data_IF_722058034773
#
_entry.id   IF_722058034773
#
_cell.length_a   1.000
_cell.length_b   1.000
_cell.length_c   1.000
_cell.angle_alpha   90.00
_cell.angle_beta   90.00
_cell.angle_gamma   90.00
#
_symmetry.space_group_name_H-M   'P 1'
#
loop_
_entity.id
_entity.type
_entity.pdbx_description
1 polymer ?
#
# COMPACT_ATOMS: atom_id res chain seq x y z
N UNK A 1 16.86 -27.24 -2.65
CA UNK A 1 16.54 -26.83 -3.91
C UNK A 1 15.69 -25.24 -4.13
N UNK A 2 16.13 -24.28 -3.07
CA UNK A 2 15.93 -22.97 -3.06
C UNK A 2 16.36 -21.56 -3.84
N UNK A 3 17.70 -22.13 -4.01
CA UNK A 3 18.63 -21.33 -5.35
C UNK A 3 18.30 -21.24 -6.31
N UNK A 4 18.39 -21.61 -7.04
CA UNK A 4 18.24 -21.96 -8.38
C UNK A 4 16.94 -21.81 -9.10
N UNK A 5 16.21 -21.39 -7.96
CA UNK A 5 14.71 -20.58 -8.24
C UNK A 5 14.60 -19.26 -8.51
N UNK A 6 14.93 -19.35 -7.03
CA UNK A 6 15.82 -17.79 -6.91
C UNK A 6 16.43 -16.77 -8.14
N UNK A 7 17.33 -17.35 -8.75
CA UNK A 7 18.48 -17.18 -9.65
C UNK A 7 17.46 -16.73 -11.10
N UNK A 8 16.30 -17.95 -11.18
CA UNK A 8 16.15 -18.03 -12.53
C UNK A 8 14.62 -17.03 -12.46
N UNK A 9 14.39 -16.83 -11.28
CA UNK A 9 13.13 -15.62 -11.14
C UNK A 9 13.67 -14.40 -11.10
N UNK A 10 15.09 -13.98 -10.56
CA UNK A 10 15.89 -12.62 -10.78
C UNK A 10 16.11 -12.76 -12.19
N UNK A 11 16.42 -13.65 -13.39
CA UNK A 11 16.89 -13.69 -14.63
C UNK A 11 15.28 -13.37 -15.34
N UNK A 12 14.41 -13.81 -15.15
CA UNK A 12 13.22 -13.73 -16.03
C UNK A 12 12.49 -12.17 -15.90
N UNK A 13 12.70 -11.95 -14.27
CA UNK A 13 12.50 -10.48 -13.67
C UNK A 13 13.30 -9.22 -14.87
N UNK A 14 14.72 -9.52 -14.71
CA UNK A 14 15.58 -8.48 -15.75
C UNK A 14 14.90 -9.23 -17.37
N UNK A 15 15.44 -10.01 -17.86
CA UNK A 15 15.13 -10.53 -19.52
C UNK A 15 13.46 -10.05 -19.51
N UNK A 16 12.18 -9.66 -18.89
CA UNK A 16 11.02 -9.59 -18.78
C UNK A 16 11.02 -8.05 -19.10
N UNK A 17 11.90 -7.36 -18.63
CA UNK A 17 11.89 -5.66 -18.32
C UNK A 17 10.70 -5.04 -17.51
N UNK A 18 10.42 -5.57 -16.12
CA UNK A 18 9.45 -5.37 -15.43
C UNK A 18 9.67 -3.76 -15.34
N UNK A 19 8.84 -3.09 -16.82
CA UNK A 19 8.47 -1.59 -16.53
C UNK A 19 7.36 -1.35 -15.32
N UNK A 20 6.60 -1.94 -14.84
CA UNK A 20 5.59 -2.08 -13.62
C UNK A 20 5.93 -2.43 -12.37
N UNK A 21 7.21 -2.85 -12.11
CA UNK A 21 8.46 -2.74 -11.45
C UNK A 21 8.02 -1.58 -10.26
N UNK A 22 8.53 -0.63 -11.23
CA UNK A 22 8.50 1.06 -10.00
C UNK A 22 7.00 0.91 -9.81
N UNK A 23 5.86 0.65 -10.49
CA UNK A 23 4.16 0.77 -10.40
C UNK A 23 4.11 -0.44 -9.07
N UNK A 24 4.49 -1.23 -9.11
CA UNK A 24 4.54 -2.73 -7.79
C UNK A 24 5.07 -1.64 -6.74
N UNK A 25 6.33 -1.67 -6.69
CA UNK A 25 7.35 -1.01 -5.24
C UNK A 25 6.66 -0.01 -4.79
N UNK A 26 6.02 1.29 -5.89
CA UNK A 26 5.18 2.31 -5.31
C UNK A 26 4.27 2.06 -4.53
N UNK A 27 3.29 1.11 -5.26
CA UNK A 27 2.36 0.63 -4.65
C UNK A 27 2.75 -0.82 -3.36
N UNK A 28 2.95 -0.88 -2.96
CA UNK A 28 3.89 -1.68 -1.78
C UNK A 28 3.95 -0.85 -0.68
N UNK A 29 4.99 0.71 -1.37
CA UNK A 29 5.20 1.90 -0.31
C UNK A 29 4.33 2.48 0.18
N UNK A 30 2.93 2.74 -0.75
CA UNK A 30 1.97 3.62 -0.43
C UNK A 30 0.88 2.76 0.49
N UNK A 31 0.87 1.52 0.18
CA UNK A 31 0.06 0.45 1.01
C UNK A 31 0.47 0.33 2.11
N UNK A 32 1.80 0.77 2.59
CA UNK A 32 2.41 0.86 3.88
C UNK A 32 2.24 2.04 4.39
N UNK A 33 2.43 3.15 3.81
CA UNK A 33 1.77 4.30 4.49
C UNK A 33 0.61 4.53 4.61
N UNK A 34 -0.35 3.96 3.67
CA UNK A 34 -1.84 4.05 4.23
C UNK A 34 -2.24 2.73 5.69
N UNK A 35 -1.46 2.21 6.03
CA UNK A 35 -1.65 1.21 7.22
C UNK A 35 -1.52 1.58 8.25
N UNK A 36 0.26 2.90 7.79
CA UNK A 36 0.55 3.82 8.99
C UNK A 36 -0.53 4.45 9.85
N UNK A 37 -1.07 5.28 8.80
CA UNK A 37 -2.11 6.76 9.10
C UNK A 37 -3.13 5.74 9.96
N UNK A 38 -3.55 4.69 9.31
CA UNK A 38 -4.53 3.99 9.49
C UNK A 38 -4.51 3.58 10.80
N UNK A 39 -3.55 2.99 11.48
CA UNK A 39 -3.16 2.54 12.73
C UNK A 39 -2.93 3.45 13.69
N UNK A 40 -2.54 4.66 12.71
CA UNK A 40 -2.41 6.09 13.75
C UNK A 40 -3.95 6.67 13.85
N UNK A 41 -4.53 6.79 13.27
CA UNK A 41 -5.88 7.43 13.64
C UNK A 41 -5.98 6.03 14.59
N UNK A 42 -6.51 4.96 14.51
CA UNK A 42 -7.02 4.02 15.03
C UNK A 42 -6.96 3.95 16.41
N UNK A 43 -5.62 4.30 16.86
CA UNK A 43 -5.07 3.88 18.08
C UNK A 43 -4.93 5.18 18.68
N UNK A 44 -5.62 7.09 18.31
CA UNK A 44 -5.51 7.90 18.86
C UNK A 44 -6.83 8.35 18.68
N UNK A 45 -7.83 7.37 18.50
CA UNK A 45 -9.54 7.72 18.70
C UNK A 45 -9.64 8.32 19.66
N UNK A 46 -9.50 7.77 20.71
CA UNK A 46 -9.57 7.98 22.20
C UNK A 46 -9.02 9.13 22.59
N UNK A 47 -7.94 9.57 21.99
CA UNK A 47 -7.96 11.28 22.49
C UNK A 47 -8.31 12.56 21.58
N UNK A 48 -8.84 12.28 20.19
CA UNK A 48 -9.36 13.51 19.69
C UNK A 48 -10.76 13.03 19.70
N UNK A 49 -11.48 13.82 20.41
CA UNK A 49 -13.08 13.91 20.62
C UNK A 49 -13.89 14.22 19.13
N UNK A 50 -12.96 14.37 18.65
CA UNK A 50 -13.99 14.69 16.74
C UNK A 50 -14.06 13.35 16.30
N UNK A 51 -12.74 12.25 16.49
CA UNK A 51 -12.82 10.93 16.20
C UNK A 51 -13.69 9.93 16.67
N UNK A 52 -13.86 10.19 18.46
CA UNK A 52 -14.24 9.68 19.11
C UNK A 52 -15.75 9.00 18.84
N UNK A 53 -16.56 9.89 17.96
CA UNK A 53 -18.00 10.20 17.13
C UNK A 53 -17.83 8.88 16.09
N UNK A 54 -16.48 9.06 15.52
CA UNK A 54 -16.91 8.26 14.26
C UNK A 54 -17.05 6.83 14.22
N UNK A 55 -17.35 5.87 13.85
CA UNK A 55 -17.28 4.81 13.41
C UNK A 55 -15.96 4.03 13.49
N UNK A 56 -15.44 2.92 13.63
CA UNK A 56 -14.33 2.75 13.74
C UNK A 56 -13.88 2.18 12.27
N UNK A 57 -15.23 1.93 11.93
CA UNK A 57 -15.03 1.11 10.80
C UNK A 57 -14.77 2.43 9.41
N UNK A 58 -15.46 3.21 9.38
CA UNK A 58 -14.84 4.50 8.85
C UNK A 58 -13.58 4.63 8.68
N UNK A 59 -12.75 4.80 9.82
CA UNK A 59 -11.61 5.44 10.02
C UNK A 59 -10.47 4.08 9.34
N UNK A 60 -11.08 2.82 9.33
CA UNK A 60 -10.53 2.06 8.40
C UNK A 60 -10.52 2.28 6.93
N UNK A 61 -11.93 2.41 6.25
CA UNK A 61 -12.14 2.04 5.11
C UNK A 61 -11.84 3.80 4.60
N UNK A 62 -11.90 4.71 4.93
CA UNK A 62 -11.52 6.07 4.49
C UNK A 62 -9.80 6.02 4.02
N UNK A 63 -8.78 5.79 4.39
CA UNK A 63 -7.38 5.67 4.16
C UNK A 63 -7.61 4.57 2.86
N UNK A 64 -8.05 3.64 3.17
CA UNK A 64 -8.38 2.72 1.96
C UNK A 64 -9.13 3.26 0.51
N UNK A 65 -10.08 3.75 0.61
CA UNK A 65 -11.08 4.41 -0.15
C UNK A 65 -10.65 5.34 -1.03
N UNK A 66 -9.51 6.24 -0.19
CA UNK A 66 -8.89 6.92 -0.92
C UNK A 66 -7.76 6.99 -1.24
N UNK A 67 -7.11 5.96 -0.81
CA UNK A 67 -5.90 5.64 -0.88
C UNK A 67 -5.63 4.09 -2.50
N UNK A 68 -6.52 3.94 -2.42
CA UNK A 68 -6.61 2.65 -3.65
C UNK A 68 -6.79 3.58 -4.65
N UNK A 69 -7.78 4.36 -5.45
CA UNK A 69 -7.89 5.07 -6.15
C UNK A 69 -6.71 5.89 -6.47
N UNK A 70 -5.68 6.09 -5.50
CA UNK A 70 -4.67 7.64 -5.71
C UNK A 70 -3.53 6.67 -6.49
N UNK A 71 -3.47 5.47 -5.87
CA UNK A 71 -3.02 4.44 -6.08
C UNK A 71 -2.74 4.17 -7.55
N UNK A 72 -3.96 3.89 -8.04
CA UNK A 72 -4.18 3.32 -9.24
C UNK A 72 -3.86 4.18 -9.85
N UNK A 73 -3.87 5.69 -9.93
CA UNK A 73 -4.08 6.92 -10.77
C UNK A 73 -2.42 6.90 -11.00
N UNK A 74 -1.41 6.66 -9.74
CA UNK A 74 0.06 6.97 -9.97
C UNK A 74 0.62 5.93 -11.13
N UNK A 75 0.11 4.83 -10.56
CA UNK A 75 0.73 3.71 -11.23
C UNK A 75 0.38 3.34 -12.57
N UNK A 76 -0.78 4.44 -12.74
CA UNK A 76 -1.30 4.34 -14.47
C UNK A 76 -0.39 5.08 -15.52
N UNK A 77 0.07 6.17 -14.48
CA UNK A 77 0.95 7.63 -15.10
C UNK A 77 2.42 7.58 -14.83
N UNK A 78 2.97 6.12 -14.50
CA UNK A 78 4.52 5.84 -14.68
C UNK A 78 4.66 4.69 -15.65
#
# INVERSE_FOLDING_TARGET
MSSYGLALYGYLARKRRWTEWIGKHINGMLGSYIGVITAVLVVNQAKIPVLNQWPSLLLWLLPTIIGSPLIAMVTKTI
#
